data_IF_125842529912
#
_entry.id   IF_125842529912
#
_cell.length_a   1.000
_cell.length_b   1.000
_cell.length_c   1.000
_cell.angle_alpha   90.00
_cell.angle_beta   90.00
_cell.angle_gamma   90.00
#
_symmetry.space_group_name_H-M   'P 1'
#
loop_
_entity.id
_entity.type
_entity.pdbx_description
1 polymer ?
#
# COMPACT_ATOMS: atom_id res chain seq x y z
N UNK A 1 12.31 -4.27 -45.06
CA UNK A 1 13.37 -5.63 -44.29
C UNK A 1 14.64 -4.85 -44.55
N UNK A 2 15.33 -4.25 -46.37
CA UNK A 2 16.42 -3.87 -45.92
C UNK A 2 16.90 -2.59 -45.52
N UNK A 3 16.15 -1.28 -45.21
CA UNK A 3 16.50 -0.60 -44.33
C UNK A 3 16.70 -0.78 -42.53
N UNK A 4 15.87 -1.68 -42.06
CA UNK A 4 16.20 -2.14 -40.78
C UNK A 4 17.58 -3.15 -40.64
N UNK A 5 17.54 -3.79 -41.53
CA UNK A 5 19.07 -4.79 -41.79
C UNK A 5 20.30 -3.46 -41.89
N UNK A 6 20.04 -2.75 -42.83
CA UNK A 6 21.02 -1.47 -43.34
C UNK A 6 21.32 -0.67 -41.59
N UNK A 7 20.52 -0.42 -40.68
CA UNK A 7 20.64 0.43 -39.51
C UNK A 7 21.44 -0.68 -38.79
N UNK A 8 20.88 -1.67 -37.95
CA UNK A 8 21.71 -2.93 -37.77
C UNK A 8 23.15 -2.69 -38.57
N UNK A 9 23.55 -3.40 -39.20
CA UNK A 9 25.12 -2.93 -39.97
C UNK A 9 25.43 -1.81 -39.42
N UNK A 10 24.84 -0.90 -39.57
CA UNK A 10 25.82 0.64 -39.21
C UNK A 10 25.81 1.02 -37.73
N UNK A 11 24.84 0.13 -36.75
CA UNK A 11 25.41 0.10 -35.22
C UNK A 11 26.66 -0.62 -35.02
N UNK A 12 26.41 -1.82 -36.00
CA UNK A 12 28.12 -3.32 -36.10
C UNK A 12 29.15 -2.27 -35.93
N UNK A 13 29.35 -1.74 -37.50
CA UNK A 13 30.12 -1.37 -38.46
C UNK A 13 30.55 -0.01 -37.16
N UNK A 14 29.97 1.09 -36.70
CA UNK A 14 30.28 2.23 -35.75
C UNK A 14 30.62 1.99 -34.66
N UNK A 15 29.96 0.90 -34.18
CA UNK A 15 30.51 0.30 -32.47
C UNK A 15 31.93 -0.48 -32.81
N UNK A 16 31.89 -1.41 -33.82
CA UNK A 16 33.58 -1.97 -33.77
C UNK A 16 34.29 -1.03 -34.53
N UNK A 17 34.32 0.66 -35.05
CA UNK A 17 34.89 1.91 -35.51
C UNK A 17 35.39 2.13 -34.17
N UNK A 18 34.54 2.39 -33.54
CA UNK A 18 34.91 3.17 -32.08
C UNK A 18 35.48 2.58 -30.95
N UNK A 19 34.69 1.48 -30.58
CA UNK A 19 35.64 0.86 -29.24
C UNK A 19 36.29 -0.47 -29.70
N UNK A 20 36.13 -1.12 -30.58
CA UNK A 20 37.38 -2.17 -31.21
C UNK A 20 36.10 -3.61 -30.68
N UNK A 21 35.04 -3.49 -30.72
CA UNK A 21 33.95 -4.71 -30.10
C UNK A 21 32.82 -4.95 -31.33
N UNK A 22 32.55 -5.56 -31.24
CA UNK A 22 31.36 -6.06 -32.07
C UNK A 22 29.85 -6.45 -31.00
N UNK A 23 29.06 -5.75 -30.55
CA UNK A 23 28.01 -5.81 -29.82
C UNK A 23 26.86 -7.05 -30.09
N UNK A 24 26.75 -7.83 -29.16
CA UNK A 24 25.46 -9.00 -29.53
C UNK A 24 24.55 -7.94 -29.56
N UNK A 25 24.06 -8.11 -31.38
CA UNK A 25 22.48 -7.80 -31.41
C UNK A 25 21.44 -8.83 -31.48
N UNK A 26 20.15 -8.99 -31.11
CA UNK A 26 19.54 -9.56 -30.82
C UNK A 26 18.59 -9.33 -31.99
N UNK A 27 18.24 -10.00 -33.10
CA UNK A 27 17.76 -9.11 -34.47
C UNK A 27 16.18 -9.22 -34.71
N UNK A 28 15.73 -10.55 -33.65
CA UNK A 28 14.32 -10.54 -33.34
C UNK A 28 13.90 -9.03 -32.27
N UNK A 29 14.43 -8.75 -31.22
CA UNK A 29 14.25 -7.70 -30.63
C UNK A 29 14.55 -6.46 -31.25
N UNK A 30 15.71 -5.94 -31.58
CA UNK A 30 16.24 -4.69 -31.83
C UNK A 30 16.12 -4.97 -33.80
N UNK A 31 15.45 -5.60 -34.32
CA UNK A 31 14.61 -5.46 -35.94
C UNK A 31 13.63 -5.21 -35.64
N UNK A 32 12.88 -5.55 -34.68
CA UNK A 32 11.18 -5.34 -34.32
C UNK A 32 11.57 -3.29 -34.03
N UNK A 33 12.23 -3.33 -32.65
CA UNK A 33 12.39 -1.91 -32.64
C UNK A 33 12.61 -0.80 -33.70
N UNK A 34 13.43 -1.17 -34.37
CA UNK A 34 13.98 -0.52 -35.92
C UNK A 34 12.64 -0.34 -36.59
N UNK A 35 12.35 -1.08 -37.01
CA UNK A 35 10.89 -1.71 -37.62
C UNK A 35 9.84 -0.26 -37.27
N UNK A 36 9.32 -0.87 -35.79
CA UNK A 36 8.68 0.10 -35.47
C UNK A 36 8.70 1.68 -35.88
N UNK A 37 9.99 2.28 -35.11
CA UNK A 37 10.48 3.98 -35.57
C UNK A 37 10.66 4.09 -37.12
N UNK A 38 11.06 2.84 -38.20
CA UNK A 38 10.92 3.47 -39.59
C UNK A 38 9.35 3.49 -40.03
N UNK A 39 8.36 2.02 -39.59
CA UNK A 39 7.38 2.61 -40.04
C UNK A 39 5.90 2.91 -39.64
N UNK A 40 6.44 3.27 -38.24
CA UNK A 40 5.24 3.43 -37.61
C UNK A 40 5.45 5.00 -36.50
N UNK A 41 6.71 5.35 -36.81
CA UNK A 41 6.92 6.47 -36.16
C UNK A 41 7.74 7.72 -37.26
N UNK A 42 7.58 7.42 -38.61
CA UNK A 42 8.22 7.94 -39.96
C UNK A 42 9.67 8.48 -39.77
N UNK A 43 10.38 8.15 -38.68
CA UNK A 43 11.55 8.54 -38.67
C UNK A 43 13.11 8.06 -39.75
N UNK A 44 13.49 8.95 -40.35
CA UNK A 44 14.47 8.78 -41.28
C UNK A 44 15.77 8.12 -41.29
N UNK A 45 15.77 7.18 -42.02
CA UNK A 45 17.48 6.61 -41.93
C UNK A 45 18.58 7.05 -41.54
N UNK A 46 18.63 8.49 -42.30
CA UNK A 46 19.78 8.72 -41.72
C UNK A 46 19.98 10.00 -40.12
N UNK A 47 18.67 9.91 -40.07
CA UNK A 47 18.63 10.48 -38.65
C UNK A 47 18.69 9.50 -37.86
N UNK A 48 18.59 8.63 -37.80
CA UNK A 48 18.43 7.02 -37.35
C UNK A 48 20.06 6.86 -36.73
N UNK A 49 20.62 6.83 -37.65
CA UNK A 49 22.14 6.62 -37.82
C UNK A 49 22.90 7.79 -37.69
N UNK A 50 22.81 8.66 -37.56
CA UNK A 50 23.20 9.88 -36.66
C UNK A 50 22.89 9.67 -35.12
N UNK A 51 21.87 9.25 -34.67
CA UNK A 51 21.34 8.88 -32.76
C UNK A 51 22.35 8.17 -32.73
N UNK A 52 22.55 6.97 -33.59
CA UNK A 52 23.10 5.68 -33.33
C UNK A 52 24.66 6.29 -33.41
N UNK A 53 25.31 6.83 -33.90
CA UNK A 53 26.70 6.97 -34.28
C UNK A 53 27.11 8.13 -32.55
N UNK A 54 26.64 8.94 -32.56
CA UNK A 54 26.41 9.84 -31.22
C UNK A 54 26.01 9.11 -30.04
N UNK A 55 24.84 8.23 -29.54
CA UNK A 55 25.14 7.37 -28.63
C UNK A 55 26.68 6.09 -28.56
N UNK A 56 26.79 5.39 -29.81
CA UNK A 56 28.25 4.83 -29.71
C UNK A 56 29.31 5.62 -29.16
N UNK A 57 29.57 6.50 -29.45
CA UNK A 57 30.41 7.67 -29.25
C UNK A 57 30.59 8.29 -27.65
N UNK A 58 29.35 8.42 -26.95
CA UNK A 58 29.04 8.68 -25.97
C UNK A 58 29.15 7.30 -24.44
N UNK A 59 29.33 6.35 -25.24
CA UNK A 59 29.00 5.11 -24.02
C UNK A 59 30.14 4.57 -24.29
N UNK A 60 30.67 3.64 -22.99
CA UNK A 60 31.79 3.19 -22.49
C UNK A 60 31.88 2.07 -23.23
N UNK A 61 33.21 1.90 -23.71
CA UNK A 61 33.92 0.39 -23.76
C UNK A 61 33.09 -0.97 -23.29
N UNK A 62 32.18 -1.65 -24.03
CA UNK A 62 31.44 -2.80 -23.52
C UNK A 62 29.69 -2.44 -22.92
N UNK A 63 29.18 -0.84 -22.72
CA UNK A 63 28.01 -0.58 -22.63
C UNK A 63 27.06 -0.13 -23.88
N UNK A 64 27.58 -0.40 -24.92
CA UNK A 64 27.06 0.12 -26.42
C UNK A 64 25.78 -0.06 -26.65
N UNK A 65 25.50 -1.68 -25.80
CA UNK A 65 23.99 -2.19 -26.26
C UNK A 65 22.91 -1.43 -25.25
N UNK A 66 23.19 -0.88 -24.38
CA UNK A 66 22.56 -0.17 -23.44
C UNK A 66 22.52 0.88 -23.76
N UNK A 67 23.64 1.98 -24.72
CA UNK A 67 23.47 2.93 -25.50
C UNK A 67 22.36 3.19 -26.66
N UNK A 68 22.66 1.73 -27.40
CA UNK A 68 21.01 1.53 -28.35
C UNK A 68 19.76 1.77 -27.80
N UNK A 69 19.89 1.21 -26.74
CA UNK A 69 18.32 0.70 -26.18
C UNK A 69 17.54 2.32 -25.25
N UNK A 70 18.89 2.96 -25.24
CA UNK A 70 18.51 4.16 -24.61
C UNK A 70 17.86 5.19 -25.49
N UNK A 71 18.91 4.99 -26.22
CA UNK A 71 17.85 5.83 -27.56
C UNK A 71 16.84 5.70 -28.09
N UNK A 72 16.63 3.94 -28.22
CA UNK A 72 15.36 3.99 -28.31
C UNK A 72 13.94 3.59 -27.95
N UNK A 73 14.26 4.06 -26.39
CA UNK A 73 13.66 4.19 -25.13
C UNK A 73 13.46 5.97 -25.32
N UNK A 74 14.21 6.74 -25.76
CA UNK A 74 14.39 8.21 -25.64
C UNK A 74 12.99 8.89 -26.90
N UNK A 75 13.01 8.03 -27.75
CA UNK A 75 12.73 8.78 -28.80
C UNK A 75 10.94 8.12 -28.58
N UNK A 76 10.49 7.08 -28.40
CA UNK A 76 9.29 6.80 -27.45
C UNK A 76 8.69 7.66 -26.67
N UNK A 77 9.97 8.05 -25.85
CA UNK A 77 8.94 9.67 -25.04
C UNK A 77 9.26 11.01 -25.44
N UNK A 78 10.11 11.20 -26.50
CA UNK A 78 10.27 12.51 -27.31
C UNK A 78 9.45 12.91 -28.30
N UNK A 79 8.52 12.56 -28.65
CA UNK A 79 7.34 13.44 -29.31
C UNK A 79 6.59 14.43 -28.70
N UNK A 80 7.40 15.31 -28.78
CA UNK A 80 7.43 16.70 -28.47
C UNK A 80 8.35 17.79 -29.10
N UNK A 81 8.32 17.87 -30.20
CA UNK A 81 8.89 19.21 -30.68
C UNK A 81 10.08 19.66 -30.20
N UNK A 82 11.01 18.95 -30.99
CA UNK A 82 12.14 20.26 -31.98
C UNK A 82 12.88 19.65 -33.21
N UNK A 83 12.64 20.39 -34.46
CA UNK A 83 13.39 20.64 -35.21
C UNK A 83 14.75 20.70 -35.14
N UNK A 84 15.87 20.56 -35.70
CA UNK A 84 17.58 21.17 -35.45
C UNK A 84 16.93 22.54 -36.13
N UNK A 85 18.01 23.29 -35.74
CA UNK A 85 18.68 24.64 -36.48
C UNK A 85 20.07 24.89 -35.54
N UNK A 86 21.01 25.22 -36.08
CA UNK A 86 22.33 24.92 -35.97
C UNK A 86 23.36 25.63 -34.82
N UNK A 87 24.64 25.63 -34.73
CA UNK A 87 25.35 26.69 -34.16
C UNK A 87 25.76 25.42 -32.68
N UNK A 88 26.21 25.12 -32.35
CA UNK A 88 27.34 24.84 -30.68
C UNK A 88 27.26 26.20 -29.97
N UNK A 89 25.89 26.06 -28.91
CA UNK A 89 25.88 26.99 -27.53
C UNK A 89 26.90 27.52 -27.34
N UNK A 90 27.71 28.56 -27.12
CA UNK A 90 28.80 29.08 -26.83
C UNK A 90 28.12 28.55 -24.79
N UNK A 91 29.39 28.13 -24.10
CA UNK A 91 29.33 27.89 -23.25
C UNK A 91 28.83 29.39 -22.25
N UNK A 92 28.18 29.67 -21.76
CA UNK A 92 27.56 30.67 -21.08
C UNK A 92 28.40 31.02 -19.37
N UNK A 93 29.14 31.24 -20.04
CA UNK A 93 30.00 31.38 -19.02
C UNK A 93 29.96 33.05 -17.50
N UNK A 94 29.42 33.68 -18.38
CA UNK A 94 29.29 35.15 -18.28
C UNK A 94 28.05 34.91 -17.21
N UNK A 95 26.78 33.84 -17.52
CA UNK A 95 25.86 33.91 -16.78
C UNK A 95 25.76 32.62 -15.58
N UNK A 96 26.33 32.23 -15.73
CA UNK A 96 27.02 31.02 -14.58
C UNK A 96 27.39 32.02 -13.76
N UNK A 97 28.82 32.69 -13.54
CA UNK A 97 29.42 33.41 -12.72
C UNK A 97 28.27 34.87 -12.62
N UNK A 98 28.26 35.76 -13.28
CA UNK A 98 26.91 36.57 -12.82
C UNK A 98 26.28 36.34 -12.07
N UNK A 99 24.93 35.10 -11.57
CA UNK A 99 24.54 34.35 -11.19
C UNK A 99 25.00 34.13 -9.77
N UNK A 100 26.06 33.52 -9.54
CA UNK A 100 26.65 33.39 -8.62
C UNK A 100 27.10 33.76 -7.54
N UNK A 101 28.17 35.23 -8.56
CA UNK A 101 28.16 36.82 -7.72
C UNK A 101 26.69 37.35 -7.32
N UNK A 102 25.32 37.44 -7.64
CA UNK A 102 24.48 37.77 -7.57
C UNK A 102 23.62 37.28 -6.25
N UNK A 103 24.40 35.95 -6.04
CA UNK A 103 23.60 35.13 -5.14
C UNK A 103 24.65 35.20 -3.95
N UNK A 104 25.80 34.69 -3.64
CA UNK A 104 26.34 34.62 -2.66
C UNK A 104 27.16 36.24 -2.86
N UNK A 105 27.27 37.57 -2.72
CA UNK A 105 27.63 38.24 -2.96
C UNK A 105 28.94 38.76 -3.33
N UNK A 106 29.45 37.77 -4.44
CA UNK A 106 30.94 38.16 -4.32
C UNK A 106 30.97 38.64 -6.12
N UNK A 107 32.17 38.56 -6.33
CA UNK A 107 32.98 39.54 -7.33
C UNK A 107 33.71 38.57 -8.18
N UNK A 108 33.52 37.14 -8.39
CA UNK A 108 34.19 36.61 -9.50
C UNK A 108 34.60 36.92 -11.31
N UNK A 109 35.52 36.44 -11.10
CA UNK A 109 35.78 36.79 -12.89
C UNK A 109 35.23 35.59 -13.52
N UNK A 110 34.52 35.87 -14.70
CA UNK A 110 33.94 35.42 -15.68
C UNK A 110 35.06 34.63 -16.99
N UNK A 111 35.92 35.53 -16.72
CA UNK A 111 36.91 35.11 -17.64
C UNK A 111 38.40 34.56 -16.79
N UNK A 112 38.35 33.92 -15.48
CA UNK A 112 38.89 33.34 -14.84
C UNK A 112 39.78 31.76 -15.60
N UNK A 113 40.54 31.33 -15.97
CA UNK A 113 40.93 30.41 -16.52
C UNK A 113 40.44 28.96 -15.65
N UNK A 114 40.44 29.20 -14.72
CA UNK A 114 40.36 28.00 -13.81
C UNK A 114 38.97 27.71 -13.43
N UNK A 115 38.04 28.72 -13.38
CA UNK A 115 36.75 28.81 -13.07
C UNK A 115 36.12 28.40 -14.42
N UNK A 116 36.78 28.71 -15.86
CA UNK A 116 36.53 28.41 -17.07
C UNK A 116 36.20 27.22 -16.96
N UNK A 117 37.56 26.32 -16.61
CA UNK A 117 37.88 24.91 -17.01
C UNK A 117 37.02 24.06 -15.96
N UNK A 118 36.69 24.61 -14.98
CA UNK A 118 35.47 23.80 -14.26
C UNK A 118 34.39 23.77 -14.97
N UNK A 119 33.93 24.90 -15.47
CA UNK A 119 32.47 25.37 -16.15
C UNK A 119 32.50 24.02 -17.40
N UNK A 120 32.97 23.94 -17.96
CA UNK A 120 33.89 23.37 -19.13
C UNK A 120 33.70 21.74 -18.88
N UNK A 121 33.97 21.32 -17.94
CA UNK A 121 34.15 19.85 -17.71
C UNK A 121 32.53 19.91 -17.30
N UNK A 122 32.08 20.25 -16.46
CA UNK A 122 30.72 20.04 -16.47
C UNK A 122 29.75 20.06 -17.70
N UNK A 123 29.89 20.98 -18.47
CA UNK A 123 29.17 21.29 -19.80
C UNK A 123 29.15 19.71 -20.46
N UNK A 124 30.99 19.73 -20.94
CA UNK A 124 31.13 18.18 -21.03
C UNK A 124 30.40 17.02 -20.66
N UNK A 125 30.29 16.94 -19.45
CA UNK A 125 29.45 15.78 -18.87
C UNK A 125 27.81 16.33 -18.61
N UNK A 126 27.38 16.95 -19.55
CA UNK A 126 26.11 16.84 -19.90
C UNK A 126 25.13 18.08 -19.25
N UNK A 127 25.81 18.61 -18.38
CA UNK A 127 24.93 19.66 -17.56
C UNK A 127 24.78 20.75 -18.54
N UNK A 128 23.91 21.92 -17.91
CA UNK A 128 23.62 22.59 -18.24
C UNK A 128 23.32 23.93 -17.77
N UNK A 129 23.39 25.23 -17.98
CA UNK A 129 22.86 26.72 -17.19
C UNK A 129 22.21 26.50 -16.23
N UNK A 130 20.72 25.73 -15.99
CA UNK A 130 19.87 25.38 -15.33
C UNK A 130 20.75 24.76 -14.34
N UNK A 131 21.55 23.88 -14.51
CA UNK A 131 21.87 22.96 -13.19
C UNK A 131 22.95 23.53 -12.11
N UNK A 132 23.61 24.40 -13.21
CA UNK A 132 24.78 25.70 -11.97
C UNK A 132 23.86 26.18 -11.50
N UNK A 133 22.95 26.74 -12.19
CA UNK A 133 21.86 27.82 -11.25
C UNK A 133 20.83 26.44 -9.86
N UNK A 134 20.75 25.69 -10.15
CA UNK A 134 20.41 24.69 -8.91
C UNK A 134 21.39 24.66 -8.05
N UNK A 135 22.82 24.53 -8.26
CA UNK A 135 23.95 24.01 -7.63
C UNK A 135 24.28 25.17 -6.73
N UNK A 136 23.98 26.57 -7.04
CA UNK A 136 24.34 27.40 -6.89
C UNK A 136 23.33 28.16 -5.38
N UNK A 137 21.84 28.06 -6.09
CA UNK A 137 20.38 28.16 -5.40
C UNK A 137 20.97 27.08 -3.83
N UNK A 138 21.32 25.89 -4.63
CA UNK A 138 21.02 25.09 -3.29
C UNK A 138 22.07 25.16 -2.20
N UNK A 139 23.63 25.54 -2.56
CA UNK A 139 24.54 25.56 -1.69
C UNK A 139 24.70 27.41 -1.05
N UNK A 140 23.81 28.36 -1.65
CA UNK A 140 23.71 29.20 -1.47
C UNK A 140 22.60 29.66 -0.02
N UNK A 141 21.79 28.59 -0.46
CA UNK A 141 20.46 28.22 1.06
C UNK A 141 21.49 27.22 2.17
N UNK A 142 22.31 26.31 1.74
CA UNK A 142 22.68 25.31 2.57
C UNK A 142 23.97 26.09 3.71
N UNK A 143 25.24 27.22 2.72
CA UNK A 143 25.91 27.85 3.47
C UNK A 143 25.66 29.14 3.22
N UNK A 144 24.93 30.25 3.00
CA UNK A 144 24.71 31.48 3.00
C UNK A 144 24.35 32.08 3.80
N UNK A 145 23.59 31.14 4.91
CA UNK A 145 23.26 31.90 6.53
C UNK A 145 24.27 31.27 7.61
N UNK A 146 25.17 30.70 7.31
CA UNK A 146 26.65 30.33 8.04
C UNK A 146 27.77 31.23 7.97
N UNK A 147 28.01 32.29 8.70
CA UNK A 147 29.27 32.89 8.33
C UNK A 147 30.48 31.84 8.15
N UNK A 148 30.72 30.90 8.79
CA UNK A 148 32.06 29.87 8.29
C UNK A 148 31.53 29.17 7.05
N UNK A 149 30.54 29.19 6.49
CA UNK A 149 30.34 28.14 5.10
C UNK A 149 30.30 29.58 4.14
N UNK A 150 30.31 30.16 4.38
CA UNK A 150 30.44 31.73 3.08
C UNK A 150 31.42 31.37 2.52
N UNK A 151 32.78 31.07 2.64
CA UNK A 151 33.98 30.91 2.21
C UNK A 151 33.96 30.22 1.26
N UNK A 152 32.99 28.67 1.40
CA UNK A 152 32.97 28.07 0.36
C UNK A 152 32.07 27.84 -0.80
N UNK A 153 31.08 29.58 -0.81
CA UNK A 153 30.49 29.39 -2.46
C UNK A 153 31.14 30.55 -3.35
N UNK A 154 31.69 29.74 -3.85
CA UNK A 154 33.22 29.68 -4.74
C UNK A 154 33.43 28.97 -5.91
N UNK A 155 33.38 29.00 -7.13
CA UNK A 155 33.62 28.24 -7.89
C UNK A 155 34.58 27.13 -7.83
N UNK A 156 35.21 27.12 -7.76
CA UNK A 156 36.37 25.70 -7.08
C UNK A 156 35.61 24.67 -6.02
N UNK A 157 34.40 25.53 -5.21
CA UNK A 157 33.83 24.48 -4.88
C UNK A 157 32.19 23.93 -5.33
N UNK A 158 31.95 24.83 -5.80
CA UNK A 158 30.26 24.88 -6.40
C UNK A 158 30.93 23.58 -7.54
N UNK A 159 32.14 23.99 -8.06
CA UNK A 159 31.82 22.88 -9.83
C UNK A 159 33.00 22.22 -9.62
N UNK A 160 33.52 21.48 -8.67
CA UNK A 160 34.30 20.33 -8.12
C UNK A 160 33.40 19.02 -8.91
N UNK A 161 34.30 17.94 -9.02
CA UNK A 161 33.88 16.46 -8.98
C UNK A 161 32.81 16.53 -8.32
N UNK A 162 32.54 17.07 -6.75
CA UNK A 162 31.74 16.90 -6.17
C UNK A 162 29.82 17.75 -6.80
N UNK A 163 29.86 18.39 -8.02
CA UNK A 163 29.00 18.98 -8.71
C UNK A 163 27.69 18.23 -8.74
N UNK A 164 27.30 16.76 -8.77
CA UNK A 164 26.11 16.55 -8.92
C UNK A 164 25.66 15.85 -7.74
N UNK A 165 26.47 15.46 -6.50
CA UNK A 165 26.08 15.74 -5.18
C UNK A 165 25.37 17.33 -4.74
N UNK A 166 25.99 18.59 -5.12
CA UNK A 166 25.24 19.78 -4.82
C UNK A 166 23.67 20.15 -6.12
N UNK A 167 24.04 19.37 -6.84
CA UNK A 167 22.91 19.36 -7.64
C UNK A 167 21.80 18.59 -7.19
N UNK A 168 21.70 17.39 -6.42
CA UNK A 168 21.11 16.63 -5.63
C UNK A 168 20.67 16.74 -4.16
N UNK A 169 21.33 17.69 -3.69
CA UNK A 169 21.43 18.30 -2.23
C UNK A 169 20.15 18.74 -2.18
N UNK A 170 19.16 17.98 -0.79
CA UNK A 170 17.97 18.59 -0.16
C UNK A 170 17.95 19.06 0.53
N UNK A 171 17.03 20.43 0.10
CA UNK A 171 17.13 22.05 0.95
C UNK A 171 16.03 21.83 2.02
N UNK A 172 16.28 22.34 2.91
CA UNK A 172 15.38 22.08 4.22
C UNK A 172 15.07 23.58 4.58
N UNK A 173 13.57 23.16 4.73
CA UNK A 173 13.31 24.99 5.46
C UNK A 173 14.04 25.51 6.38
N UNK A 174 14.94 24.97 7.20
CA UNK A 174 16.08 25.19 7.66
C UNK A 174 17.36 26.07 7.53
N UNK A 175 17.42 25.26 5.84
CA UNK A 175 18.66 26.00 5.37
C UNK A 175 18.09 27.15 4.62
N UNK A 176 16.38 27.42 4.32
CA UNK A 176 16.00 28.45 4.01
C UNK A 176 16.00 29.80 4.62
N UNK A 177 16.13 29.37 6.13
CA UNK A 177 15.98 30.27 7.24
C UNK A 177 14.13 30.47 7.64
N UNK A 178 13.46 29.79 6.61
CA UNK A 178 11.93 29.71 7.32
C UNK A 178 11.48 29.44 8.58
N UNK A 179 12.24 28.48 9.22
CA UNK A 179 12.23 27.32 10.15
C UNK A 179 13.48 27.62 11.05
N UNK A 180 13.64 27.58 12.33
CA UNK A 180 14.58 27.13 13.09
C UNK A 180 14.94 25.67 13.27
N UNK A 181 16.27 25.49 13.32
CA UNK A 181 16.41 23.82 13.62
C UNK A 181 15.57 23.39 14.64
N UNK A 182 15.26 24.09 15.35
CA UNK A 182 14.53 22.73 16.97
C UNK A 182 12.74 23.10 16.11
N UNK A 183 12.39 24.06 15.56
CA UNK A 183 11.19 23.98 15.30
C UNK A 183 11.10 22.89 13.76
N UNK A 184 11.92 23.17 13.23
CA UNK A 184 12.36 21.86 11.74
C UNK A 184 12.14 20.21 12.32
N UNK A 185 13.35 20.14 13.47
CA UNK A 185 13.03 19.01 14.33
C UNK A 185 11.70 18.54 14.93
N UNK A 186 11.08 19.47 15.77
CA UNK A 186 9.69 19.30 16.19
C UNK A 186 8.73 18.82 15.00
N UNK A 187 8.76 20.09 14.07
CA UNK A 187 7.59 19.52 12.48
C UNK A 187 8.47 18.15 12.11
N UNK A 188 9.20 17.92 12.17
CA UNK A 188 9.60 16.43 11.25
C UNK A 188 9.17 15.24 12.24
N UNK A 189 9.69 15.23 13.75
CA UNK A 189 8.60 14.52 14.91
C UNK A 189 7.11 14.61 14.87
N UNK A 190 6.19 15.48 14.65
CA UNK A 190 5.56 15.86 13.79
C UNK A 190 4.89 15.07 12.46
N UNK A 191 5.51 15.08 11.62
CA UNK A 191 5.43 14.57 10.42
C UNK A 191 5.63 12.86 10.66
N UNK A 192 6.36 12.19 11.10
CA UNK A 192 6.53 11.18 11.54
C UNK A 192 5.08 10.48 12.63
N UNK A 193 5.13 11.31 13.53
CA UNK A 193 4.27 11.21 14.63
C UNK A 193 2.55 11.09 13.76
N UNK A 194 2.43 12.06 12.74
CA UNK A 194 1.20 12.10 11.55
C UNK A 194 1.38 10.80 11.10
N UNK A 195 2.22 10.27 10.11
CA UNK A 195 2.76 9.36 9.75
C UNK A 195 2.16 7.61 10.14
N UNK A 196 2.97 8.11 11.28
CA UNK A 196 2.63 6.84 12.22
C UNK A 196 1.18 6.68 13.04
N UNK A 197 0.70 7.63 12.86
CA UNK A 197 -0.82 7.71 13.12
C UNK A 197 -1.57 7.80 12.28
N UNK A 198 -1.36 7.97 11.00
CA UNK A 198 -2.25 7.60 9.87
C UNK A 198 -1.97 6.17 9.72
N UNK A 199 -0.83 5.79 9.78
CA UNK A 199 -0.34 4.19 9.53
C UNK A 199 -0.92 3.55 10.61
N UNK A 200 -1.38 4.09 11.69
CA UNK A 200 -1.89 3.33 12.84
C UNK A 200 -3.73 3.63 12.77
N UNK A 201 -3.87 4.16 11.90
CA UNK A 201 -5.29 5.10 11.77
C UNK A 201 -5.30 3.90 10.43
N UNK A 202 -5.15 3.41 9.32
CA UNK A 202 -5.01 2.66 8.29
C UNK A 202 -4.74 1.31 9.01
N UNK A 203 -4.02 0.86 9.92
CA UNK A 203 -3.85 -0.42 10.14
C UNK A 203 -4.89 -0.42 10.97
N UNK A 204 -5.82 0.22 11.82
CA UNK A 204 -7.31 0.06 13.08
C UNK A 204 -8.55 -0.03 11.67
N UNK A 205 -8.21 0.88 10.43
CA UNK A 205 -9.91 0.56 9.45
C UNK A 205 -9.33 -0.75 8.81
N UNK A 206 -8.30 -1.23 8.51
CA UNK A 206 -7.96 -2.64 8.29
C UNK A 206 -8.22 -3.68 9.13
N UNK A 207 -8.33 -3.14 10.15
CA UNK A 207 -8.59 -4.23 11.26
C UNK A 207 -10.11 -4.21 11.45
N UNK A 208 -11.10 -2.78 11.61
CA UNK A 208 -12.29 -2.55 11.45
C UNK A 208 -12.68 -3.00 9.88
N UNK A 209 -11.54 -3.35 9.54
CA UNK A 209 -12.30 -4.09 7.73
C UNK A 209 -12.02 -5.63 7.72
N UNK A 210 -11.10 -6.26 8.87
CA UNK A 210 -11.09 -7.69 8.89
C UNK A 210 -12.04 -8.08 10.16
N UNK A 211 -12.17 -6.74 11.05
CA UNK A 211 -13.15 -7.36 12.15
C UNK A 211 -14.81 -6.67 11.27
N UNK A 212 -15.55 -7.90 10.90
CA UNK A 212 -16.52 -7.80 10.01
C UNK A 212 -17.32 -6.32 10.33
N UNK A 213 -17.43 -5.40 9.65
CA UNK A 213 -18.58 -4.52 9.81
C UNK A 213 -19.72 -4.94 10.57
N UNK A 214 -20.30 -5.12 11.73
CA UNK A 214 -21.17 -5.72 12.42
C UNK A 214 -22.46 -5.99 12.00
N UNK A 215 -22.59 -6.55 10.85
CA UNK A 215 -23.99 -6.06 9.78
C UNK A 215 -24.59 -7.06 10.12
N UNK A 216 -26.06 -6.35 10.47
CA UNK A 216 -26.65 -7.16 11.70
C UNK A 216 -27.24 -8.30 10.44
N UNK A 217 -27.62 -9.21 10.04
CA UNK A 217 -28.22 -10.21 9.75
C UNK A 217 -30.03 -10.29 9.77
N UNK A 218 -30.26 -9.36 9.26
CA UNK A 218 -32.07 -9.15 9.64
C UNK A 218 -32.34 -10.25 8.79
N UNK A 219 -32.35 -10.47 7.57
CA UNK A 219 -32.82 -11.20 6.55
C UNK A 219 -32.71 -13.03 7.08
N UNK A 220 -31.55 -13.25 7.76
CA UNK A 220 -31.04 -14.41 8.29
C UNK A 220 -31.95 -14.96 9.56
N UNK A 221 -32.10 -13.55 10.35
CA UNK A 221 -33.26 -13.65 11.65
C UNK A 221 -34.33 -13.88 11.72
N UNK A 222 -35.18 -12.87 10.59
CA UNK A 222 -36.70 -12.95 10.38
C UNK A 222 -36.67 -14.28 9.32
N UNK A 223 -36.29 -14.48 8.42
CA UNK A 223 -35.71 -15.95 7.87
C UNK A 223 -36.11 -17.63 8.72
N UNK A 224 -35.20 -17.08 9.58
CA UNK A 224 -35.03 -18.18 10.55
C UNK A 224 -36.50 -18.36 11.63
N UNK A 225 -36.77 -17.13 11.77
CA UNK A 225 -38.05 -17.27 12.46
C UNK A 225 -39.38 -17.69 11.79
N UNK A 226 -39.39 -17.01 10.34
CA UNK A 226 -40.69 -17.60 9.46
C UNK A 226 -40.83 -18.96 9.00
N UNK A 227 -39.24 -19.94 8.86
CA UNK A 227 -39.17 -21.14 8.87
C UNK A 227 -40.05 -22.21 10.09
N UNK A 228 -39.10 -21.51 11.65
CA UNK A 228 -39.94 -21.99 12.68
C UNK A 228 -41.09 -21.89 12.68
N UNK A 229 -41.66 -20.89 13.22
CA UNK A 229 -42.78 -20.50 13.69
C UNK A 229 -44.04 -20.62 12.55
N UNK A 230 -43.68 -20.91 10.99
CA UNK A 230 -45.00 -21.33 10.21
C UNK A 230 -45.00 -20.10 10.13
N UNK A 231 -44.46 -18.51 10.05
CA UNK A 231 -45.18 -17.29 9.90
C UNK A 231 -43.97 -16.54 8.85
N UNK A 232 -44.73 -15.68 8.16
CA UNK A 232 -44.19 -14.36 6.80
C UNK A 232 -43.80 -12.82 7.59
N UNK A 233 -43.14 -12.78 8.13
CA UNK A 233 -42.34 -11.71 8.17
C UNK A 233 -41.34 -11.13 7.08
N UNK A 234 -41.36 -9.77 7.19
CA UNK A 234 -40.41 -9.43 6.20
C UNK A 234 -39.06 -8.87 7.23
N UNK A 235 -38.27 -9.52 6.27
CA UNK A 235 -36.76 -8.58 7.43
C UNK A 235 -36.63 -7.13 7.34
N UNK A 236 -37.43 -6.56 6.06
CA UNK A 236 -37.74 -5.04 6.07
C UNK A 236 -38.64 -4.07 6.69
N UNK A 237 -39.27 -4.62 7.33
CA UNK A 237 -40.26 -4.50 8.28
C UNK A 237 -39.01 -3.49 9.68
N UNK A 238 -39.45 -1.95 9.81
CA UNK A 238 -39.05 -1.11 10.62
C UNK A 238 -39.27 -1.33 11.76
N UNK A 239 -40.01 -2.01 12.55
CA UNK A 239 -40.51 -2.11 13.80
C UNK A 239 -39.90 -3.43 14.28
N UNK A 240 -39.95 -4.59 13.03
CA UNK A 240 -38.78 -5.45 13.64
C UNK A 240 -37.12 -5.68 13.27
N UNK A 241 -36.76 -4.38 12.63
CA UNK A 241 -35.31 -4.03 12.47
C UNK A 241 -34.96 -3.06 13.97
N UNK A 242 -36.17 -2.68 14.31
CA UNK A 242 -35.47 -1.90 15.41
C UNK A 242 -35.22 -2.90 16.35
N UNK A 243 -36.28 -3.66 16.70
CA UNK A 243 -36.17 -4.31 17.82
C UNK A 243 -34.53 -5.47 18.02
N UNK A 244 -34.63 -5.90 16.32
CA UNK A 244 -33.43 -6.95 16.26
C UNK A 244 -32.14 -5.80 16.77
N UNK A 245 -32.18 -4.65 16.16
CA UNK A 245 -31.08 -3.37 16.50
C UNK A 245 -30.69 -3.39 18.03
N UNK A 246 -32.16 -3.32 18.73
CA UNK A 246 -31.98 -3.22 20.21
C UNK A 246 -30.84 -4.16 20.84
N UNK A 247 -31.30 -5.74 20.49
CA UNK A 247 -30.79 -6.42 21.12
C UNK A 247 -29.51 -6.79 20.75
N UNK A 248 -29.12 -5.94 19.62
CA UNK A 248 -27.61 -6.76 18.59
C UNK A 248 -26.71 -5.72 19.43
N UNK A 249 -27.62 -4.59 19.66
CA UNK A 249 -26.86 -3.23 20.15
C UNK A 249 -26.38 -3.76 21.96
N UNK A 250 -27.05 -4.26 22.43
CA UNK A 250 -27.19 -4.82 23.64
C UNK A 250 -25.83 -6.46 23.76
N UNK A 251 -25.49 -7.08 22.91
CA UNK A 251 -24.22 -7.73 22.66
C UNK A 251 -24.50 -9.03 22.43
N UNK A 252 -26.36 -9.16 21.69
CA UNK A 252 -26.44 -10.34 21.58
C UNK A 252 -26.17 -10.83 20.13
N UNK A 253 -26.19 -11.81 18.93
CA UNK A 253 -25.61 -12.37 18.46
C UNK A 253 -26.26 -12.89 17.28
N UNK A 254 -26.35 -13.55 16.09
CA UNK A 254 -27.38 -14.23 15.22
C UNK A 254 -27.51 -15.78 16.16
N UNK A 255 -26.95 -16.23 16.79
CA UNK A 255 -26.84 -17.54 17.54
C UNK A 255 -27.48 -18.05 18.38
N UNK A 256 -27.96 -16.44 19.27
CA UNK A 256 -28.59 -16.11 20.36
C UNK A 256 -30.29 -15.76 19.90
N UNK A 257 -30.39 -15.41 18.72
CA UNK A 257 -31.78 -15.14 18.08
C UNK A 257 -32.25 -16.15 17.72
N UNK A 258 -31.36 -17.27 17.01
CA UNK A 258 -31.70 -18.38 16.92
C UNK A 258 -32.20 -19.21 18.01
N UNK A 259 -31.39 -18.94 19.05
CA UNK A 259 -31.81 -20.12 20.01
C UNK A 259 -32.83 -19.55 20.72
N UNK A 260 -33.34 -18.29 20.81
CA UNK A 260 -34.62 -18.01 21.64
C UNK A 260 -35.69 -18.17 20.50
N UNK A 261 -35.68 -18.21 19.22
CA UNK A 261 -36.81 -18.81 18.41
C UNK A 261 -36.64 -20.04 18.42
N UNK A 262 -36.12 -21.22 18.70
CA UNK A 262 -35.87 -22.37 19.05
C UNK A 262 -36.85 -22.63 20.71
N UNK A 263 -36.19 -21.99 21.78
CA UNK A 263 -37.13 -22.34 23.31
C UNK A 263 -37.91 -22.03 22.74
N UNK A 264 -38.95 -21.00 22.35
CA UNK A 264 -40.04 -20.42 22.24
C UNK A 264 -40.77 -20.79 21.67
N UNK A 265 -40.74 -21.69 20.40
CA UNK A 265 -40.93 -22.67 19.35
C UNK A 265 -41.45 -23.73 20.20
N UNK A 266 -40.06 -24.20 20.85
CA UNK A 266 -40.66 -25.87 22.04
C UNK A 266 -41.40 -25.09 22.33
N UNK A 267 -41.72 -24.29 23.20
CA UNK A 267 -42.67 -24.04 24.27
C UNK A 267 -44.00 -23.47 24.26
N UNK A 268 -44.01 -23.27 22.96
CA UNK A 268 -45.44 -21.91 22.67
C UNK A 268 -45.93 -22.94 21.25
N UNK A 269 -45.12 -23.65 20.05
CA UNK A 269 -45.79 -24.17 18.94
C UNK A 269 -46.37 -25.75 19.12
N UNK A 270 -46.54 -26.23 20.52
CA UNK A 270 -47.48 -27.18 20.65
C UNK A 270 -48.99 -26.55 21.02
N UNK A 271 -48.84 -25.49 21.56
CA UNK A 271 -50.27 -24.84 22.12
C UNK A 271 -50.62 -23.73 21.24
N UNK A 272 -51.70 -23.82 20.89
CA UNK A 272 -52.48 -23.11 19.93
C UNK A 272 -53.15 -21.72 20.65
N UNK A 273 -53.24 -21.68 21.76
CA UNK A 273 -53.16 -20.43 22.58
C UNK A 273 -51.87 -19.55 22.51
N UNK A 274 -50.65 -20.06 22.40
CA UNK A 274 -49.68 -19.71 23.00
C UNK A 274 -48.45 -19.20 21.30
N UNK A 275 -49.42 -20.09 20.27
CA UNK A 275 -48.70 -20.07 18.85
C UNK A 275 -48.72 -18.46 18.55
N UNK A 276 -49.80 -17.44 18.69
CA UNK A 276 -49.65 -16.24 18.10
C UNK A 276 -48.39 -15.32 18.94
N UNK A 277 -48.18 -15.87 20.14
CA UNK A 277 -46.69 -15.09 20.77
C UNK A 277 -45.39 -15.40 19.85
N UNK A 278 -45.39 -15.92 19.05
CA UNK A 278 -44.41 -16.43 18.06
C UNK A 278 -43.98 -15.29 16.80
N UNK A 279 -43.99 -14.17 17.47
CA UNK A 279 -44.23 -12.95 16.54
C UNK A 279 -42.87 -12.41 16.86
N UNK A 280 -42.16 -11.14 16.13
CA UNK A 280 -40.91 -10.77 16.64
C UNK A 280 -41.25 -9.57 18.21
N UNK A 281 -42.56 -8.52 18.25
CA UNK A 281 -42.56 -8.55 18.99
C UNK A 281 -42.52 -8.91 20.48
N UNK A 282 -42.67 -10.50 20.79
CA UNK A 282 -42.71 -11.10 21.62
C UNK A 282 -40.92 -11.07 22.03
N UNK A 283 -40.83 -12.10 21.02
CA UNK A 283 -39.57 -13.11 20.98
C UNK A 283 -38.12 -11.67 21.12
N UNK A 284 -38.19 -10.35 20.51
CA UNK A 284 -37.39 -9.89 20.64
C UNK A 284 -37.75 -8.25 21.47
N UNK A 285 -38.46 -8.80 22.37
CA UNK A 285 -38.89 -8.03 23.62
C UNK A 285 -37.80 -7.48 24.34
N UNK A 286 -37.62 -6.16 25.50
CA UNK A 286 -36.80 -7.01 27.04
C UNK A 286 -36.82 -8.26 27.26
N UNK A 287 -37.25 -9.37 27.27
CA UNK A 287 -37.50 -10.10 27.42
C UNK A 287 -36.54 -10.87 27.13
N UNK A 288 -35.71 -10.63 26.23
CA UNK A 288 -35.08 -12.13 25.22
C UNK A 288 -34.06 -12.28 25.68
N UNK A 289 -33.08 -11.96 26.89
CA UNK A 289 -32.49 -12.71 27.55
C UNK A 289 -33.18 -13.93 28.59
N UNK A 290 -34.68 -13.35 29.09
CA UNK A 290 -34.74 -14.38 29.60
C UNK A 290 -35.58 -15.70 28.74
N UNK A 291 -35.62 -15.40 27.30
CA UNK A 291 -36.04 -16.83 26.61
C UNK A 291 -34.67 -17.37 25.88
N UNK A 292 -33.82 -16.51 25.79
CA UNK A 292 -32.38 -16.92 25.79
C UNK A 292 -32.41 -18.50 26.95
N UNK A 293 -32.33 -17.70 28.05
CA UNK A 293 -31.69 -18.99 29.25
C UNK A 293 -33.19 -19.84 29.62
N UNK A 294 -34.61 -19.71 28.48
CA UNK A 294 -35.50 -20.49 28.87
C UNK A 294 -35.30 -21.98 29.06
N UNK A 295 -35.44 -22.85 30.02
CA UNK A 295 -35.20 -24.52 29.89
C UNK A 295 -36.47 -25.04 29.22
N UNK A 296 -35.83 -25.63 28.07
CA UNK A 296 -36.73 -26.74 26.90
C UNK A 296 -36.78 -28.11 27.83
N UNK A 297 -37.97 -28.42 28.29
CA UNK A 297 -37.92 -29.96 28.43
C UNK A 297 -38.33 -30.93 27.38
N UNK A 298 -38.30 -31.93 27.63
CA UNK A 298 -38.62 -33.04 26.47
C UNK A 298 -40.06 -33.42 25.97
N UNK A 299 -41.07 -32.44 27.28
CA UNK A 299 -42.48 -32.61 26.97
C UNK A 299 -42.56 -31.37 25.89
N UNK A 300 -41.80 -30.50 26.17
CA UNK A 300 -42.16 -28.80 25.19
C UNK A 300 -41.66 -29.63 24.03
N UNK A 301 -40.81 -30.05 23.30
CA UNK A 301 -40.40 -30.92 22.45
C UNK A 301 -41.42 -31.88 21.92
N UNK A 302 -43.03 -32.78 22.20
CA UNK A 302 -43.53 -33.26 22.41
C UNK A 302 -42.56 -34.36 22.42
N UNK A 303 -41.47 -34.99 22.84
CA UNK A 303 -40.78 -36.00 23.01
C UNK A 303 -41.49 -37.02 24.16
N UNK A 304 -42.00 -36.32 24.88
CA UNK A 304 -42.69 -37.22 26.38
C UNK A 304 -44.03 -36.51 26.46
N UNK A 305 -44.56 -37.37 27.38
CA UNK A 305 -45.61 -36.30 27.94
C UNK A 305 -45.45 -36.05 29.21
N UNK A 306 -46.46 -34.78 29.99
CA UNK A 306 -46.04 -34.55 31.23
C UNK A 306 -45.36 -35.29 32.33
N UNK A 307 -46.67 -36.53 32.55
CA UNK A 307 -46.35 -37.69 33.04
C UNK A 307 -45.01 -38.78 32.61
N UNK A 308 -44.64 -39.11 31.92
CA UNK A 308 -43.54 -39.79 31.61
C UNK A 308 -42.61 -39.37 31.37
N UNK A 309 -42.10 -37.86 31.64
CA UNK A 309 -41.06 -36.98 31.78
C UNK A 309 -41.13 -36.83 33.62
N UNK A 310 -41.72 -36.71 34.56
CA UNK A 310 -42.34 -37.05 35.79
C UNK A 310 -41.71 -38.10 36.44
N UNK A 311 -41.60 -39.21 35.47
CA UNK A 311 -41.19 -40.56 35.72
C UNK A 311 -39.51 -40.71 35.45
N UNK A 312 -39.63 -39.79 34.38
CA UNK A 312 -38.06 -40.17 33.64
C UNK A 312 -37.01 -39.64 35.03
N UNK A 313 -37.47 -38.03 35.13
CA UNK A 313 -36.58 -37.96 36.58
C UNK A 313 -36.53 -38.71 38.20
N UNK A 314 -37.40 -39.60 38.41
CA UNK A 314 -37.42 -40.01 39.36
C UNK A 314 -36.96 -41.68 39.19
N UNK A 315 -36.67 -42.05 37.64
CA UNK A 315 -35.81 -43.27 37.68
C UNK A 315 -34.31 -42.70 37.59
N UNK A 316 -33.99 -41.84 36.87
CA UNK A 316 -32.71 -40.83 36.73
C UNK A 316 -32.26 -40.82 38.41
N UNK A 317 -33.05 -40.15 39.25
CA UNK A 317 -33.06 -39.64 40.98
C UNK A 317 -32.14 -41.04 41.61
N UNK A 318 -33.22 -42.23 40.69
CA UNK A 318 -32.81 -43.64 41.64
C UNK A 318 -31.62 -44.26 41.36
N UNK A 319 -31.42 -44.05 39.74
CA UNK A 319 -29.99 -44.59 39.53
C UNK A 319 -29.06 -43.95 40.17
N UNK A 320 -28.71 -42.14 40.18
CA UNK A 320 -27.57 -41.69 40.62
C UNK A 320 -27.36 -42.60 42.03
N UNK A 321 -28.22 -42.31 43.01
CA UNK A 321 -28.60 -42.60 44.44
C UNK A 321 -27.92 -44.01 44.32
N UNK A 322 -28.30 -45.28 43.66
CA UNK A 322 -27.62 -46.37 43.47
C UNK A 322 -26.32 -46.82 42.66
N UNK A 323 -26.05 -45.63 41.81
CA UNK A 323 -24.62 -45.54 41.48
C UNK A 323 -23.68 -45.36 42.49
N UNK A 324 -24.01 -44.46 43.55
CA UNK A 324 -23.14 -44.04 44.73
C UNK A 324 -23.18 -44.91 45.86
N UNK A 325 -24.34 -45.54 46.07
CA UNK A 325 -24.50 -46.89 46.82
C UNK A 325 -23.15 -47.83 46.73
N UNK A 326 -23.14 -48.60 45.64
CA UNK A 326 -22.33 -48.85 44.83
C UNK A 326 -20.53 -48.57 44.72
N UNK A 327 -20.36 -47.08 44.75
CA UNK A 327 -19.19 -46.58 44.46
C UNK A 327 -18.83 -46.52 46.39
N UNK A 328 -20.16 -46.37 46.74
CA UNK A 328 -19.40 -46.80 48.96
C UNK A 328 -19.28 -47.90 49.34
N UNK A 329 -19.95 -48.91 48.53
CA UNK A 329 -19.92 -50.21 49.12
C UNK A 329 -18.43 -50.89 48.66
N UNK A 330 -17.72 -49.92 47.02
CA UNK A 330 -16.71 -50.68 46.66
C UNK A 330 -15.12 -50.43 47.01
N UNK A 331 -15.11 -49.61 48.09
CA UNK A 331 -13.73 -49.10 48.66
C UNK A 331 -13.38 -49.87 49.65
N UNK A 332 -14.22 -50.96 50.49
CA UNK A 332 -13.48 -51.46 51.39
C UNK A 332 -12.57 -52.78 51.55
N UNK A 333 -12.85 -53.28 50.03
CA UNK A 333 -11.70 -54.22 50.32
C UNK A 333 -10.23 -54.10 49.14
N UNK A 334 -9.19 -54.28 50.36
CA UNK A 334 -7.59 -54.86 49.54
C UNK A 334 -6.40 -53.50 50.14
N UNK A 335 -6.22 -54.21 51.24
CA UNK A 335 -5.14 -53.24 52.15
C UNK A 335 -4.95 -54.73 53.23
N UNK A 336 -4.91 -56.04 52.89
CA UNK A 336 -4.11 -56.99 53.99
C UNK A 336 -2.72 -56.81 53.22
N UNK A 337 -2.09 -56.00 54.08
CA UNK A 337 -0.47 -56.09 54.19
C UNK A 337 0.27 -57.43 55.13
N UNK A 338 0.75 -58.41 53.75
CA UNK A 338 1.04 -59.42 54.26
C UNK A 338 2.39 -59.48 54.70
N UNK A 339 2.62 -58.95 55.86
CA UNK A 339 4.40 -59.47 56.61
C UNK A 339 4.54 -60.74 57.01
N UNK A 340 5.60 -60.99 56.84
CA UNK A 340 6.37 -62.34 57.32
C UNK A 340 5.83 -63.43 56.95
#
# INVERSE_FOLDING_TARGET
MSEIKEILDYYWMETERIHRCRPAVNFPREGSLVKRLLLDHGADVNTLKAHIAQSIRAARKGETRLALMNVLISFQSGMQQQSIPPATPAIPFGKVIGYLNTKAGSSFKSTDPATMRMIEARWSEGYRLEDFQKVIDNMTAKWGKNAQMMDFLRPATLFSDKFGNYLGAKITPVDLGIMSRAGYESSLVLDEWIVQKRQELRARNQQVENEGTDIIPFTEIVTYLNQKAGSSYKPTDAATMRMIEARWMEGYRLEDFQKVVDNMTAKWGLDPKMMEFLRPATLFSDKFGNYLGAVVTPVDRGLLSRDGYRSSLVIKSWAERKRREMEEEGGEEGEEEVYA
#
